data_IF_030907112041
#
_entry.id   IF_030907112041
#
_cell.length_a   1.000
_cell.length_b   1.000
_cell.length_c   1.000
_cell.angle_alpha   90.00
_cell.angle_beta   90.00
_cell.angle_gamma   90.00
#
_symmetry.space_group_name_H-M   'P 1'
#
loop_
_entity.id
_entity.type
_entity.pdbx_description
1 polymer ?
#
# COMPACT_ATOMS: atom_id res chain seq x y z
N UNK A 1 -7.92 -16.92 4.46
CA UNK A 1 -7.64 -16.66 5.95
C UNK A 1 -6.93 -18.10 6.40
N UNK A 2 -5.38 -18.31 6.71
CA UNK A 2 -5.01 -19.73 7.08
C UNK A 2 -5.25 -20.16 8.79
N UNK A 3 -5.65 -19.11 9.56
CA UNK A 3 -6.30 -19.46 10.88
C UNK A 3 -6.77 -19.94 11.71
N UNK A 4 -7.83 -20.85 11.11
CA UNK A 4 -9.07 -22.03 11.08
C UNK A 4 -8.38 -22.90 11.29
N UNK A 5 -8.97 -23.75 12.76
CA UNK A 5 -8.88 -25.25 12.78
C UNK A 5 -8.67 -26.04 11.84
N UNK A 6 -9.33 -26.12 10.70
CA UNK A 6 -8.91 -26.73 9.67
C UNK A 6 -7.14 -26.61 8.58
N UNK A 7 -6.90 -25.41 9.09
CA UNK A 7 -5.36 -25.41 8.37
C UNK A 7 -4.43 -24.89 9.30
N UNK A 8 -4.78 -23.67 10.15
CA UNK A 8 -3.34 -23.89 11.15
C UNK A 8 -3.87 -23.75 12.93
N UNK A 9 -4.68 -24.07 13.01
CA UNK A 9 -5.72 -23.86 14.01
C UNK A 9 -4.95 -22.88 15.23
N UNK A 10 -4.74 -21.95 14.91
CA UNK A 10 -4.09 -20.65 15.43
C UNK A 10 -5.25 -20.14 17.00
N UNK A 11 -4.27 -19.51 17.73
CA UNK A 11 -5.25 -19.20 19.02
C UNK A 11 -4.86 -17.48 19.07
N UNK A 12 -5.98 -17.14 19.12
CA UNK A 12 -6.10 -15.01 19.56
C UNK A 12 -4.59 -14.45 18.62
N UNK A 13 -4.92 -14.81 17.64
CA UNK A 13 -3.56 -14.40 16.13
C UNK A 13 -4.25 -12.95 16.35
N UNK A 14 -3.29 -11.57 16.71
CA UNK A 14 -3.42 -10.58 16.71
C UNK A 14 -4.05 -10.04 15.12
N UNK A 15 -4.87 -9.14 14.67
CA UNK A 15 -5.61 -8.74 13.68
C UNK A 15 -6.08 -7.05 14.12
N UNK A 16 -5.26 -6.47 13.40
CA UNK A 16 -5.41 -4.84 13.43
C UNK A 16 -6.54 -4.24 11.92
N UNK A 17 -7.45 -3.94 12.88
CA UNK A 17 -8.37 -3.58 11.46
C UNK A 17 -9.23 -2.42 11.95
N UNK A 18 -9.36 -1.42 10.95
CA UNK A 18 -10.14 -0.12 10.71
C UNK A 18 -11.96 -0.73 11.46
N UNK A 19 -12.63 0.40 12.03
CA UNK A 19 -13.82 -0.12 12.39
C UNK A 19 -14.67 -0.78 11.46
N UNK A 20 -14.77 -0.27 9.95
CA UNK A 20 -15.77 -0.73 9.10
C UNK A 20 -15.77 -2.15 8.82
N UNK A 21 -14.28 -2.49 8.56
CA UNK A 21 -13.53 -3.91 8.60
C UNK A 21 -14.09 -5.31 9.93
N UNK A 22 -13.71 -4.47 11.09
CA UNK A 22 -13.62 -5.21 12.41
C UNK A 22 -15.51 -5.27 12.11
N UNK A 23 -16.59 -4.61 11.66
CA UNK A 23 -18.00 -4.84 11.44
C UNK A 23 -18.45 -5.91 10.62
N UNK A 24 -17.11 -5.85 9.41
CA UNK A 24 -17.21 -6.67 8.14
C UNK A 24 -16.95 -8.61 8.61
N UNK A 25 -15.91 -8.23 8.84
CA UNK A 25 -15.43 -9.95 9.83
C UNK A 25 -16.06 -10.39 10.86
N UNK A 26 -16.91 -9.36 12.16
CA UNK A 26 -17.52 -10.09 13.01
C UNK A 26 -19.18 -10.14 12.26
N UNK A 27 -19.70 -9.79 11.29
CA UNK A 27 -20.75 -10.01 10.74
C UNK A 27 -20.76 -11.13 9.83
N UNK A 28 -20.02 -11.73 8.74
CA UNK A 28 -20.33 -11.93 7.56
C UNK A 28 -19.05 -13.27 7.68
N UNK A 29 -19.63 -14.45 7.27
CA UNK A 29 -18.90 -16.02 7.73
C UNK A 29 -18.62 -16.26 5.87
N UNK A 30 -17.06 -16.56 5.93
CA UNK A 30 -16.69 -17.86 7.12
C UNK A 30 -15.60 -17.02 7.94
N UNK A 31 -15.37 -15.76 7.88
CA UNK A 31 -14.41 -15.03 8.46
C UNK A 31 -15.01 -14.96 10.32
N UNK A 32 -16.60 -14.48 10.44
CA UNK A 32 -17.08 -14.26 11.38
C UNK A 32 -16.74 -15.64 12.69
N UNK A 33 -16.30 -16.78 12.13
CA UNK A 33 -16.50 -18.10 12.41
C UNK A 33 -14.66 -18.27 13.32
N UNK A 34 -13.72 -17.18 12.50
CA UNK A 34 -12.38 -17.26 13.44
C UNK A 34 -11.94 -16.77 14.68
N UNK A 35 -13.40 -15.24 14.33
CA UNK A 35 -13.29 -14.64 15.62
C UNK A 35 -14.23 -15.49 16.97
N UNK A 36 -15.27 -16.00 16.78
CA UNK A 36 -15.94 -17.21 17.36
C UNK A 36 -15.36 -18.04 17.81
N UNK A 37 -14.28 -18.90 17.41
CA UNK A 37 -13.54 -19.95 17.51
C UNK A 37 -12.35 -19.28 18.57
N UNK A 38 -11.96 -18.40 18.73
CA UNK A 38 -10.54 -17.51 19.03
C UNK A 38 -9.26 -18.08 18.41
N UNK A 39 -9.63 -17.89 16.84
CA UNK A 39 -8.41 -17.74 16.21
C UNK A 39 -7.99 -16.96 16.11
N UNK A 40 -8.73 -15.65 15.80
CA UNK A 40 -8.01 -14.56 15.86
C UNK A 40 -8.81 -12.93 16.96
N UNK A 41 -8.01 -12.31 17.26
CA UNK A 41 -8.05 -11.45 18.53
C UNK A 41 -8.42 -9.98 17.61
N UNK A 42 -9.15 -9.56 17.41
CA UNK A 42 -9.85 -8.19 16.56
C UNK A 42 -9.46 -7.07 17.73
N UNK A 43 -8.60 -6.00 17.04
CA UNK A 43 -7.76 -5.11 17.33
C UNK A 43 -8.34 -3.54 16.71
N UNK A 44 -8.94 -2.97 16.87
CA UNK A 44 -9.14 -1.79 16.46
C UNK A 44 -8.21 -0.60 16.19
N UNK A 45 -7.72 -0.16 15.01
CA UNK A 45 -7.26 0.75 14.62
C UNK A 45 -7.82 2.07 13.90
N UNK A 46 -7.34 3.29 14.67
CA UNK A 46 -8.43 4.37 13.70
C UNK A 46 -6.94 5.40 13.00
N UNK A 47 -8.26 6.31 11.89
CA UNK A 47 -7.17 6.84 10.85
C UNK A 47 -6.94 8.10 12.14
N UNK A 48 -5.04 7.83 11.79
CA UNK A 48 -4.30 8.45 12.48
C UNK A 48 -3.88 8.76 13.39
N UNK A 49 -4.27 7.50 14.32
CA UNK A 49 -3.88 7.43 15.55
C UNK A 49 -2.34 6.41 15.96
N UNK A 50 -1.10 6.42 16.16
CA UNK A 50 0.13 5.51 16.60
C UNK A 50 -0.28 4.93 16.81
N UNK A 51 0.16 3.58 16.57
CA UNK A 51 0.27 2.32 17.02
C UNK A 51 1.89 1.79 17.35
N UNK A 52 2.07 1.67 18.72
CA UNK A 52 3.52 0.81 19.32
C UNK A 52 3.27 -0.30 18.95
N UNK A 53 4.34 -0.61 18.24
CA UNK A 53 4.36 -2.45 17.43
C UNK A 53 5.85 -2.85 18.42
N UNK A 54 6.84 -2.22 18.89
CA UNK A 54 7.78 -2.18 19.77
C UNK A 54 8.29 -0.64 20.14
N UNK A 55 9.18 -0.95 21.29
CA UNK A 55 9.84 -0.12 21.61
C UNK A 55 10.81 0.88 20.60
N UNK A 56 10.74 0.31 19.47
CA UNK A 56 11.37 1.38 17.88
C UNK A 56 10.77 0.86 17.03
N UNK A 57 9.07 0.64 17.13
CA UNK A 57 9.13 0.91 16.15
C UNK A 57 7.48 1.18 16.09
N UNK A 58 7.05 2.12 15.17
CA UNK A 58 5.43 2.36 15.23
C UNK A 58 4.49 2.25 13.61
N UNK A 59 3.43 2.08 13.95
CA UNK A 59 2.35 2.47 12.45
C UNK A 59 2.10 3.38 12.57
N UNK A 60 1.53 4.59 11.75
CA UNK A 60 -0.26 5.15 11.73
C UNK A 60 -0.68 5.02 10.59
N UNK A 61 -1.87 4.25 10.37
CA UNK A 61 -2.69 3.87 9.52
C UNK A 61 -3.69 5.43 9.20
N UNK A 62 -3.90 6.11 7.53
CA UNK A 62 -4.39 6.91 7.20
C UNK A 62 -5.30 6.89 6.03
N UNK A 63 -6.49 7.49 5.91
CA UNK A 63 -7.08 6.64 4.86
C UNK A 63 -7.04 7.37 3.62
N UNK A 64 -6.83 6.54 2.84
CA UNK A 64 -6.31 6.97 1.32
C UNK A 64 -7.68 6.45 0.36
N UNK A 65 -8.61 7.21 -0.91
CA UNK A 65 -9.38 7.03 -1.55
C UNK A 65 -9.29 5.69 -2.35
N UNK A 66 -9.97 4.85 -2.43
CA UNK A 66 -9.95 3.95 -3.15
C UNK A 66 -11.53 3.01 -2.65
N UNK A 67 -12.13 1.93 -3.78
CA UNK A 67 -13.14 0.97 -3.43
C UNK A 67 -13.37 0.76 -2.00
N UNK A 68 -14.11 1.22 -1.35
CA UNK A 68 -14.20 0.84 -0.18
C UNK A 68 -15.89 0.90 0.64
N UNK A 69 -16.10 0.02 -0.18
CA UNK A 69 -17.62 -0.17 0.01
C UNK A 69 -18.00 -1.22 0.84
N UNK A 70 -17.18 -1.96 1.23
CA UNK A 70 -17.31 -2.80 2.42
C UNK A 70 -16.67 -2.06 3.95
N UNK A 71 -14.87 -1.89 4.24
CA UNK A 71 -14.18 -1.47 4.74
C UNK A 71 -13.57 -0.31 4.19
N UNK A 72 -12.60 0.38 5.47
CA UNK A 72 -11.64 1.63 4.83
C UNK A 72 -10.40 1.30 4.12
N UNK A 73 -9.82 1.53 3.26
CA UNK A 73 -9.06 1.59 2.36
C UNK A 73 -7.64 2.52 3.47
N UNK A 74 -6.69 1.91 3.58
CA UNK A 74 -5.34 2.59 4.39
C UNK A 74 -4.23 2.45 3.72
N UNK A 75 -3.67 3.47 4.04
CA UNK A 75 -1.97 3.40 3.65
C UNK A 75 -1.36 3.66 5.15
N UNK A 76 0.12 3.64 5.40
CA UNK A 76 0.53 3.46 6.56
C UNK A 76 1.71 4.39 6.38
N UNK A 77 2.01 4.95 7.59
CA UNK A 77 3.39 5.78 7.96
C UNK A 77 4.16 4.47 8.93
N UNK A 78 4.95 4.24 8.40
CA UNK A 78 5.79 3.06 9.61
C UNK A 78 7.44 4.08 9.72
N UNK A 79 7.61 4.21 11.17
CA UNK A 79 8.61 4.57 11.83
C UNK A 79 9.64 3.81 12.67
N UNK A 80 10.49 3.79 11.94
CA UNK A 80 11.57 2.90 12.65
C UNK A 80 12.44 4.10 13.44
N UNK A 81 13.74 3.24 14.09
CA UNK A 81 14.90 3.85 14.81
C UNK A 81 15.28 4.80 14.20
N UNK A 82 15.64 4.81 12.44
CA UNK A 82 16.29 5.60 11.78
C UNK A 82 15.96 5.90 10.71
N UNK A 83 14.89 5.22 10.05
CA UNK A 83 14.00 5.71 8.82
C UNK A 83 12.08 5.51 8.82
N UNK A 84 11.49 6.20 8.10
CA UNK A 84 10.22 6.32 8.34
C UNK A 84 10.03 5.98 6.50
N UNK A 85 8.69 4.96 6.85
CA UNK A 85 8.31 4.49 5.36
C UNK A 85 6.89 5.09 4.80
N UNK A 86 6.43 5.96 3.99
CA UNK A 86 5.69 5.38 3.13
C UNK A 86 4.78 4.12 2.73
N UNK A 87 3.73 3.93 3.19
CA UNK A 87 3.21 2.96 2.51
C UNK A 87 1.78 2.74 2.11
N UNK A 88 1.37 3.02 0.59
CA UNK A 88 0.32 3.40 -0.07
C UNK A 88 0.38 2.20 -1.12
N UNK A 89 -0.13 1.03 -0.91
CA UNK A 89 -0.05 -0.23 -1.95
C UNK A 89 -0.89 0.16 -3.15
N UNK A 90 -2.07 0.92 -2.98
CA UNK A 90 -3.17 0.62 -3.12
C UNK A 90 -4.28 2.12 -2.87
N UNK A 91 -4.34 3.07 -4.09
CA UNK A 91 -5.06 4.32 -4.17
C UNK A 91 -6.19 4.28 -5.52
N UNK A 92 -6.98 4.95 -5.29
CA UNK A 92 -7.20 6.14 -6.08
C UNK A 92 -6.24 7.21 -6.90
N UNK A 93 -6.58 7.72 -8.18
CA UNK A 93 -5.63 8.61 -8.55
C UNK A 93 -5.47 9.54 -7.36
N UNK A 94 -4.10 10.16 -7.36
CA UNK A 94 -3.66 11.03 -7.08
C UNK A 94 -4.45 12.51 -6.70
N UNK A 95 -5.52 12.75 -7.27
CA UNK A 95 -6.00 13.77 -7.03
C UNK A 95 -7.46 13.77 -6.57
N UNK A 96 -7.62 12.37 -6.49
CA UNK A 96 -8.70 12.44 -5.23
C UNK A 96 -8.41 12.26 -3.70
N UNK A 97 -7.03 11.93 -3.41
CA UNK A 97 -7.00 11.71 -1.70
C UNK A 97 -6.72 13.52 -1.72
N UNK A 98 -7.11 13.80 -0.21
CA UNK A 98 -6.80 15.03 0.38
C UNK A 98 -5.39 15.34 1.24
N UNK A 99 -4.25 14.59 0.96
CA UNK A 99 -3.20 14.98 0.95
C UNK A 99 -2.03 15.59 -0.17
N UNK A 100 -1.08 15.86 -0.27
CA UNK A 100 -0.06 16.29 -1.13
C UNK A 100 0.87 15.21 -1.32
N UNK A 101 1.39 14.21 -2.15
CA UNK A 101 1.98 13.33 -2.39
C UNK A 101 3.20 13.53 -1.99
N UNK A 102 3.45 14.61 -2.50
CA UNK A 102 4.81 15.16 -2.77
C UNK A 102 5.28 15.57 -1.12
N UNK A 103 4.34 16.30 -0.81
CA UNK A 103 4.45 16.95 0.66
C UNK A 103 4.67 15.58 1.89
N UNK A 104 3.87 14.64 1.32
CA UNK A 104 4.14 13.24 2.56
C UNK A 104 5.12 12.43 2.24
N UNK A 105 5.94 12.95 1.14
CA UNK A 105 7.37 11.48 0.64
C UNK A 105 8.35 12.72 1.12
N UNK A 106 8.47 13.68 1.08
CA UNK A 106 9.40 14.66 1.94
C UNK A 106 9.33 14.34 3.41
N UNK A 107 8.22 14.24 4.22
CA UNK A 107 8.33 13.80 5.49
C UNK A 107 8.55 12.15 5.97
N UNK A 108 9.25 11.22 4.74
CA UNK A 108 9.53 9.57 4.38
C UNK A 108 11.01 9.78 4.07
N UNK A 109 11.80 8.89 4.63
CA UNK A 109 12.75 8.53 3.99
C UNK A 109 12.92 7.49 2.49
N UNK A 110 12.08 6.78 2.64
CA UNK A 110 11.19 5.68 1.62
C UNK A 110 9.45 5.89 1.39
N UNK A 111 9.26 5.50 0.11
CA UNK A 111 8.16 5.33 -0.21
C UNK A 111 7.65 4.57 -1.00
N UNK A 112 6.37 3.90 -0.49
CA UNK A 112 6.07 2.31 -1.39
C UNK A 112 4.79 3.14 -1.80
N UNK A 113 5.02 2.89 -2.82
CA UNK A 113 3.33 3.60 -3.78
C UNK A 113 2.99 2.41 -4.89
N UNK A 114 1.69 2.67 -4.82
CA UNK A 114 0.79 2.35 -5.96
C UNK A 114 1.49 2.22 -7.20
N UNK A 115 1.40 0.79 -8.01
CA UNK A 115 2.23 0.74 -8.78
C UNK A 115 1.76 0.24 -10.07
N UNK A 116 -0.48 -0.46 -9.72
CA UNK A 116 -0.66 -1.61 -10.37
C UNK A 116 -0.48 -1.24 -11.89
N UNK A 117 -0.90 -0.28 -12.70
CA UNK A 117 -0.47 -0.30 -14.11
C UNK A 117 0.43 0.82 -14.57
N UNK A 118 1.33 0.47 -15.41
CA UNK A 118 2.57 1.46 -15.83
C UNK A 118 1.71 2.78 -16.84
N UNK A 119 0.86 2.33 -17.71
CA UNK A 119 0.58 3.69 -18.35
C UNK A 119 -0.63 2.96 -18.79
N UNK A 120 -1.50 4.30 -19.73
CA UNK A 120 -3.02 3.60 -20.15
C UNK A 120 -2.99 2.38 -21.17
N UNK A 121 -1.82 2.40 -21.96
CA UNK A 121 -2.16 1.66 -23.07
C UNK A 121 -2.04 0.11 -22.83
N UNK A 122 -1.26 -0.08 -20.88
CA UNK A 122 -1.80 -1.59 -20.53
C UNK A 122 -2.66 -1.86 -20.38
N UNK A 123 -3.97 -1.51 -20.71
CA UNK A 123 -5.14 -1.85 -20.40
C UNK A 123 -6.01 -1.89 -21.42
N UNK A 124 -5.10 -1.84 -22.80
CA UNK A 124 -6.12 -2.27 -24.23
C UNK A 124 -7.73 -1.67 -24.46
N UNK A 125 -8.60 -2.66 -23.19
CA UNK A 125 -10.45 -2.94 -23.86
C UNK A 125 -10.89 -1.64 -22.47
N UNK A 126 -9.86 -1.35 -22.26
CA UNK A 126 -11.18 -0.89 -21.05
C UNK A 126 -11.30 1.07 -20.90
N UNK A 127 -12.50 1.38 -21.00
CA UNK A 127 -12.35 2.96 -20.59
C UNK A 127 -11.13 3.18 -19.53
N UNK A 128 -10.19 4.10 -19.83
CA UNK A 128 -9.54 4.77 -18.85
C UNK A 128 -9.82 5.15 -17.65
N UNK A 129 -11.02 5.97 -17.82
CA UNK A 129 -11.69 6.91 -16.53
C UNK A 129 -12.28 5.74 -15.59
N UNK A 130 -12.40 4.46 -15.83
CA UNK A 130 -13.11 3.22 -14.87
C UNK A 130 -11.58 2.73 -13.94
N UNK A 131 -10.64 3.14 -14.12
CA UNK A 131 -9.61 2.43 -13.33
C UNK A 131 -9.31 3.54 -12.39
N UNK A 132 -9.33 3.08 -11.07
CA UNK A 132 -8.89 3.95 -10.14
C UNK A 132 -7.64 4.34 -9.87
N UNK A 133 -6.86 3.36 -10.23
CA UNK A 133 -5.04 3.38 -9.47
C UNK A 133 -4.51 4.74 -10.41
N UNK A 134 -3.84 4.89 -10.09
CA UNK A 134 -2.73 5.92 -10.93
C UNK A 134 -1.47 5.57 -11.52
N UNK A 135 -1.86 5.52 -12.92
CA UNK A 135 -0.37 5.03 -13.78
C UNK A 135 0.97 5.64 -12.54
N UNK A 136 2.11 4.62 -13.26
CA UNK A 136 3.17 5.26 -13.04
C UNK A 136 3.82 6.08 -13.21
N UNK A 137 3.47 6.08 -14.89
CA UNK A 137 3.67 7.41 -15.90
C UNK A 137 3.09 8.81 -15.11
N UNK A 138 2.14 9.07 -14.53
CA UNK A 138 1.10 10.01 -13.81
C UNK A 138 2.25 10.18 -12.51
N UNK A 139 2.15 9.19 -12.16
CA UNK A 139 3.42 9.35 -10.23
C UNK A 139 4.51 10.49 -10.94
N UNK A 140 5.02 9.85 -12.13
CA UNK A 140 6.73 10.20 -12.58
C UNK A 140 6.21 11.61 -12.99
N UNK A 141 5.35 11.81 -13.84
CA UNK A 141 4.95 13.32 -14.40
C UNK A 141 5.13 14.21 -13.11
N UNK A 142 4.28 13.73 -11.65
CA UNK A 142 4.20 14.69 -10.80
C UNK A 142 5.38 14.95 -9.85
N UNK A 143 6.64 14.17 -10.02
CA UNK A 143 7.72 14.59 -9.52
C UNK A 143 8.81 14.87 -10.71
N UNK A 144 8.24 15.12 -12.16
CA UNK A 144 9.35 15.82 -13.05
C UNK A 144 10.14 16.27 -12.39
N UNK A 145 10.01 17.63 -11.66
CA UNK A 145 10.96 18.60 -11.35
C UNK A 145 11.08 18.68 -10.47
N UNK A 146 10.97 18.02 -9.26
CA UNK A 146 11.88 17.12 -7.93
C UNK A 146 13.17 17.04 -8.43
N UNK A 147 13.89 16.93 -7.59
CA UNK A 147 15.72 16.29 -7.62
C UNK A 147 15.92 14.41 -7.37
N UNK A 148 16.63 14.28 -7.86
CA UNK A 148 16.80 13.43 -7.68
C UNK A 148 16.40 12.14 -6.14
N UNK A 149 17.15 13.11 -5.35
CA UNK A 149 16.73 12.64 -3.98
C UNK A 149 15.37 12.41 -3.35
N UNK A 150 14.78 12.86 -4.24
CA UNK A 150 13.72 12.91 -3.86
C UNK A 150 12.75 11.70 -4.76
N UNK A 151 12.76 11.86 -5.62
CA UNK A 151 12.49 10.90 -6.62
C UNK A 151 13.24 9.30 -6.41
N UNK A 152 14.16 9.21 -6.37
CA UNK A 152 14.85 8.01 -5.40
C UNK A 152 14.24 7.63 -3.84
N UNK A 153 13.58 7.75 -3.24
CA UNK A 153 12.85 7.58 -2.49
C UNK A 153 11.56 6.35 -2.83
N UNK A 154 10.74 7.19 -4.08
CA UNK A 154 10.09 6.32 -4.23
C UNK A 154 9.89 4.91 -4.84
N UNK A 155 9.06 4.16 -4.58
CA UNK A 155 9.74 2.35 -5.51
C UNK A 155 8.39 1.94 -5.16
N UNK A 156 7.81 1.51 -6.71
CA UNK A 156 6.74 1.32 -6.87
C UNK A 156 6.53 -0.43 -6.69
N UNK A 157 5.43 -0.56 -6.25
CA UNK A 157 4.87 -1.96 -5.66
C UNK A 157 3.53 -2.47 -5.95
N UNK A 158 2.97 -3.22 -5.98
CA UNK A 158 1.84 -3.47 -6.32
C UNK A 158 1.11 -3.86 -7.35
N UNK A 159 2.36 -3.99 -8.43
CA UNK A 159 2.63 -4.42 -10.05
C UNK A 159 1.29 -5.57 -10.88
N UNK A 160 0.53 -5.01 -11.01
CA UNK A 160 -0.44 -5.76 -12.31
C UNK A 160 0.33 -7.33 -13.02
N UNK A 161 0.12 -8.04 -12.93
CA UNK A 161 0.55 -9.54 -14.01
C UNK A 161 0.88 -8.81 -15.16
N UNK A 162 0.19 -7.68 -16.12
CA UNK A 162 0.49 -7.27 -16.97
C UNK A 162 1.39 -5.94 -17.16
N UNK A 163 1.89 -5.85 -16.29
CA UNK A 163 2.94 -4.15 -15.75
C UNK A 163 4.29 -4.94 -16.65
N UNK A 164 4.43 -3.99 -17.66
CA UNK A 164 5.76 -4.16 -18.32
C UNK A 164 7.24 -3.65 -16.88
N UNK A 165 6.89 -3.86 -16.01
CA UNK A 165 7.82 -3.44 -14.77
C UNK A 165 8.44 -4.64 -14.30
N UNK A 166 7.71 -5.75 -14.55
CA UNK A 166 7.79 -7.07 -14.23
C UNK A 166 9.09 -7.59 -14.84
N UNK A 167 8.87 -6.87 -16.05
CA UNK A 167 10.59 -7.46 -17.31
C UNK A 167 11.42 -6.65 -16.86
N UNK A 168 12.76 -6.66 -16.08
CA UNK A 168 13.64 -5.87 -16.08
C UNK A 168 14.68 -5.23 -17.34
N UNK A 169 13.98 -5.97 -18.41
CA UNK A 169 14.63 -5.88 -19.88
C UNK A 169 14.12 -4.81 -20.70
N UNK A 170 12.88 -4.54 -20.45
CA UNK A 170 11.62 -3.96 -20.63
C UNK A 170 12.06 -2.21 -20.44
N UNK A 171 11.79 -1.56 -21.88
CA UNK A 171 11.84 -0.16 -22.06
C UNK A 171 11.11 0.92 -20.68
N UNK A 172 10.01 0.14 -20.42
CA UNK A 172 9.30 0.56 -18.81
C UNK A 172 10.34 0.80 -17.95
N UNK A 173 10.93 -0.71 -17.64
CA UNK A 173 11.59 -0.69 -16.81
C UNK A 173 12.70 0.34 -16.63
N UNK A 174 13.44 0.49 -17.70
CA UNK A 174 15.23 1.44 -18.27
C UNK A 174 14.32 2.62 -17.86
N UNK A 175 13.05 3.38 -18.42
CA UNK A 175 12.82 4.68 -18.24
C UNK A 175 12.21 4.84 -16.79
N UNK A 176 11.93 4.35 -16.28
CA UNK A 176 11.31 4.38 -14.59
C UNK A 176 13.24 4.33 -13.91
N UNK A 177 14.30 3.68 -13.95
CA UNK A 177 15.37 3.69 -13.26
C UNK A 177 15.88 5.04 -13.76
N UNK A 178 16.07 5.29 -14.99
CA UNK A 178 16.98 6.50 -15.57
C UNK A 178 16.11 8.05 -15.52
N UNK A 179 14.66 7.74 -15.00
CA UNK A 179 13.91 8.67 -14.06
C UNK A 179 14.75 8.82 -13.02
N UNK A 180 15.21 8.19 -12.31
CA UNK A 180 15.16 8.57 -10.89
C UNK A 180 14.49 7.62 -10.02
N UNK A 181 13.18 6.95 -10.49
CA UNK A 181 12.73 5.88 -9.46
C UNK A 181 12.93 4.85 -9.27
N UNK A 182 12.30 4.14 -8.59
CA UNK A 182 12.41 2.35 -8.27
C UNK A 182 11.29 1.74 -8.36
N UNK A 183 11.75 0.49 -8.20
CA UNK A 183 10.69 -0.79 -8.12
C UNK A 183 11.29 -1.59 -6.77
N UNK A 184 10.13 -1.73 -5.98
CA UNK A 184 10.89 -2.87 -4.63
C UNK A 184 10.43 -4.32 -5.73
N UNK A 185 11.94 -5.49 -5.53
CA UNK A 185 11.94 -6.40 -5.52
C UNK A 185 11.36 -7.37 -4.62
N UNK A 186 11.19 -8.20 -4.58
CA UNK A 186 11.08 -10.01 -3.85
C UNK A 186 11.87 -9.74 -2.80
N UNK A 187 11.75 -9.95 -1.99
CA UNK A 187 12.34 -10.06 -0.81
C UNK A 187 13.94 -9.15 -0.27
N UNK A 188 13.36 -8.04 -1.09
CA UNK A 188 14.39 -7.06 -0.74
C UNK A 188 14.15 -6.13 0.74
N UNK A 189 14.96 -5.88 1.24
CA UNK A 189 14.67 -5.91 2.98
C UNK A 189 14.89 -4.40 3.22
N UNK A 190 14.37 -3.72 4.04
CA UNK A 190 14.52 -2.19 4.36
C UNK A 190 14.38 -2.33 5.99
N UNK A 191 15.63 -1.49 6.36
CA UNK A 191 16.56 -1.30 7.56
C UNK A 191 16.02 -0.51 8.03
N UNK A 192 14.75 -0.18 8.77
CA UNK A 192 14.15 0.86 9.26
C UNK A 192 15.40 1.56 10.75
#
# INVERSE_FOLDING_TARGET
MYGGKESYDSSSVPVFEMTRMKGFLIKNGPWSQLFKLNNIKLNNINHQEEIKLSNNLSITPFLVPHRDEFSETVGFKINGPKKSVLFIPDIDKWGKWNKNLKQEIKKSDLALLDGTFYDSKEVNNRNISEIPHPFIVETMALFKEENNSEKSKINFIHLNHTNPLLDTNSAAFKKVKESGFNTANYKDIINL
#
